data_IF_869261890507
#
_entry.id   IF_869261890507
#
_cell.length_a   1.000
_cell.length_b   1.000
_cell.length_c   1.000
_cell.angle_alpha   90.00
_cell.angle_beta   90.00
_cell.angle_gamma   90.00
#
_symmetry.space_group_name_H-M   'P 1'
#
loop_
_entity.id
_entity.type
_entity.pdbx_description
1 polymer ?
#
# COMPACT_ATOMS: atom_id res chain seq x y z
N UNK A 1 2.76 -12.92 -29.46
CA UNK A 1 2.53 -13.84 -28.25
C UNK A 1 2.99 -14.78 -27.11
N UNK A 2 4.55 -14.87 -26.78
CA UNK A 2 4.74 -15.25 -25.68
C UNK A 2 4.51 -14.69 -24.56
N UNK A 3 5.09 -13.16 -24.75
CA UNK A 3 4.81 -12.27 -23.83
C UNK A 3 3.45 -12.08 -22.85
N UNK A 4 2.30 -12.45 -24.43
CA UNK A 4 0.90 -12.44 -23.25
C UNK A 4 1.16 -13.63 -22.55
N UNK A 5 1.23 -15.04 -22.98
CA UNK A 5 1.25 -15.92 -22.11
C UNK A 5 2.02 -15.97 -21.21
N UNK A 6 3.21 -15.39 -20.75
CA UNK A 6 3.76 -15.08 -20.07
C UNK A 6 3.20 -14.26 -18.33
N UNK A 7 2.68 -13.29 -19.16
CA UNK A 7 1.95 -12.47 -17.89
C UNK A 7 0.26 -12.26 -17.70
N UNK A 8 -0.24 -13.13 -18.49
CA UNK A 8 -1.53 -13.21 -18.71
C UNK A 8 -2.25 -13.23 -17.07
N UNK A 9 -1.76 -13.56 -16.18
CA UNK A 9 -2.70 -13.78 -14.69
C UNK A 9 -2.52 -12.76 -14.26
N UNK A 10 -1.48 -11.51 -14.57
CA UNK A 10 -0.88 -10.18 -14.23
C UNK A 10 -1.86 -9.81 -14.96
N UNK A 11 -2.31 -9.53 -16.41
CA UNK A 11 -3.18 -8.51 -16.58
C UNK A 11 -4.45 -8.61 -16.48
N UNK A 12 -5.12 -10.19 -16.11
CA UNK A 12 -6.08 -10.83 -15.33
C UNK A 12 -6.37 -9.39 -13.88
N UNK A 13 -5.30 -9.78 -13.22
CA UNK A 13 -5.33 -9.52 -11.62
C UNK A 13 -5.64 -7.76 -11.92
N UNK A 14 -4.78 -7.42 -12.60
CA UNK A 14 -5.11 -6.06 -13.14
C UNK A 14 -6.22 -5.45 -13.65
N UNK A 15 -6.61 -6.02 -14.45
CA UNK A 15 -7.89 -5.80 -15.21
C UNK A 15 -8.96 -5.81 -14.20
N UNK A 16 -9.35 -6.82 -13.48
CA UNK A 16 -10.38 -7.32 -12.48
C UNK A 16 -10.33 -5.85 -10.93
N UNK A 17 -9.01 -5.97 -10.84
CA UNK A 17 -8.96 -4.46 -9.70
C UNK A 17 -9.37 -3.34 -10.25
N UNK A 18 -9.19 -2.88 -11.87
CA UNK A 18 -9.83 -2.23 -12.57
C UNK A 18 -11.37 -1.86 -12.43
N UNK A 19 -11.61 -2.68 -12.69
CA UNK A 19 -13.13 -3.52 -12.97
C UNK A 19 -14.36 -3.19 -11.91
N UNK A 20 -13.05 -4.06 -10.81
CA UNK A 20 -13.97 -3.12 -9.58
C UNK A 20 -13.49 -1.99 -8.60
N UNK A 21 -12.96 -1.57 -9.42
CA UNK A 21 -12.58 -0.25 -8.44
C UNK A 21 -13.29 0.89 -7.79
N UNK A 22 -14.71 0.99 -8.35
CA UNK A 22 -15.67 1.91 -7.81
C UNK A 22 -16.90 0.81 -6.95
N UNK A 23 -16.29 -0.28 -6.68
CA UNK A 23 -17.41 -1.48 -6.09
C UNK A 23 -16.95 -1.65 -4.36
N UNK A 24 -17.67 -2.11 -3.68
CA UNK A 24 -17.48 -2.31 -2.52
C UNK A 24 -17.09 -3.45 -2.05
N UNK A 25 -16.54 -4.49 -2.89
CA UNK A 25 -15.76 -5.78 -3.24
C UNK A 25 -13.76 -5.28 -3.54
N UNK A 26 -13.80 -4.25 -3.70
CA UNK A 26 -12.61 -3.83 -3.39
C UNK A 26 -12.11 -3.03 -2.10
N UNK A 27 -12.89 -2.25 -1.99
CA UNK A 27 -12.72 -1.56 -0.26
C UNK A 27 -11.89 -1.73 0.31
N UNK A 28 -12.22 -3.19 0.88
CA UNK A 28 -11.14 -3.54 2.09
C UNK A 28 -9.61 -3.65 1.83
N UNK A 29 -9.37 -3.90 0.02
CA UNK A 29 -8.17 -3.55 -0.18
C UNK A 29 -7.74 -2.37 -0.26
N UNK A 30 -8.77 -1.21 -0.33
CA UNK A 30 -8.08 0.23 -0.56
C UNK A 30 -7.87 1.07 0.64
N UNK A 31 -9.03 0.18 1.66
CA UNK A 31 -8.57 0.61 3.38
C UNK A 31 -7.18 -0.49 3.77
N UNK A 32 -6.94 -1.36 3.41
CA UNK A 32 -5.67 -1.96 3.54
C UNK A 32 -4.17 -1.03 3.24
N UNK A 33 -4.62 0.07 1.18
CA UNK A 33 -3.36 0.64 0.97
C UNK A 33 -3.60 1.69 1.64
N UNK A 34 -4.41 2.08 2.31
CA UNK A 34 -4.42 3.74 3.37
C UNK A 34 -3.74 2.86 5.16
N UNK A 35 -3.81 1.91 5.20
CA UNK A 35 -3.53 0.98 6.42
C UNK A 35 -1.89 1.22 6.05
N UNK A 36 -1.58 0.99 4.92
CA UNK A 36 0.30 1.06 4.42
C UNK A 36 0.54 2.83 4.45
N UNK A 37 -0.16 3.62 3.75
CA UNK A 37 0.07 4.91 4.01
C UNK A 37 0.49 5.52 4.92
N UNK A 38 -0.41 5.00 5.94
CA UNK A 38 -0.51 5.86 7.58
C UNK A 38 0.85 5.20 8.32
N UNK A 39 0.94 3.88 8.36
CA UNK A 39 1.74 3.02 8.54
C UNK A 39 3.39 3.49 8.36
N UNK A 40 3.60 4.02 6.90
CA UNK A 40 4.71 4.90 6.21
C UNK A 40 4.84 5.92 7.07
N UNK A 41 4.08 6.75 6.85
CA UNK A 41 4.32 8.07 7.79
C UNK A 41 4.59 8.24 9.32
N UNK A 42 4.54 6.71 10.25
CA UNK A 42 4.44 5.89 11.39
C UNK A 42 6.31 5.70 11.40
N UNK A 43 6.25 5.04 10.26
CA UNK A 43 8.16 4.19 10.40
C UNK A 43 8.46 5.48 9.72
N UNK A 44 8.54 6.56 8.74
CA UNK A 44 9.18 7.71 8.84
C UNK A 44 9.83 8.47 10.37
N UNK A 45 8.68 8.66 10.70
CA UNK A 45 8.81 9.29 12.40
C UNK A 45 10.28 8.69 12.84
N UNK A 46 9.56 7.18 13.13
CA UNK A 46 10.18 6.50 13.88
C UNK A 46 11.59 5.91 13.58
N UNK A 47 11.89 6.34 12.41
CA UNK A 47 13.11 5.71 11.56
C UNK A 47 14.20 7.61 11.57
N UNK A 48 13.27 8.67 11.87
CA UNK A 48 14.16 9.70 11.97
C UNK A 48 14.15 10.50 13.34
N UNK A 49 14.04 9.84 14.06
CA UNK A 49 14.41 10.18 15.86
C UNK A 49 12.71 10.56 16.66
N UNK A 50 11.72 9.91 15.44
CA UNK A 50 10.37 10.30 16.45
C UNK A 50 9.55 9.10 16.75
N UNK A 51 8.16 9.17 17.08
CA UNK A 51 7.37 8.36 17.72
C UNK A 51 5.86 8.39 16.98
N UNK A 52 5.34 7.12 17.21
CA UNK A 52 4.00 7.04 16.62
C UNK A 52 3.15 7.40 17.90
N UNK A 53 2.38 8.19 17.89
CA UNK A 53 1.05 8.61 19.11
C UNK A 53 -0.20 7.83 18.70
N UNK A 54 -0.62 7.87 17.42
CA UNK A 54 -2.25 6.96 17.12
C UNK A 54 -2.02 6.47 15.71
N UNK A 55 -2.45 5.81 15.46
CA UNK A 55 -2.91 5.37 13.66
C UNK A 55 -4.78 4.97 13.90
N UNK A 56 -5.58 5.99 12.62
CA UNK A 56 -6.61 5.98 12.39
C UNK A 56 -7.19 5.85 10.78
N UNK A 57 -7.74 4.79 10.85
CA UNK A 57 -8.45 4.72 9.40
C UNK A 57 -10.36 4.54 9.28
N UNK A 58 -10.71 5.14 8.38
CA UNK A 58 -12.21 5.14 8.14
C UNK A 58 -12.36 4.58 6.98
N UNK A 59 -13.91 4.12 7.14
CA UNK A 59 -14.86 3.36 6.04
C UNK A 59 -14.82 3.89 4.53
N UNK A 60 -14.39 5.69 4.60
CA UNK A 60 -14.56 6.34 3.54
C UNK A 60 -13.18 6.38 2.55
N UNK A 61 -12.05 5.50 3.33
CA UNK A 61 -11.13 5.64 2.66
C UNK A 61 -9.88 6.50 3.13
N UNK A 62 -10.34 6.79 4.28
CA UNK A 62 -9.59 8.08 4.82
C UNK A 62 -8.43 7.46 5.80
N UNK A 63 -7.68 7.80 6.28
CA UNK A 63 -6.59 8.23 7.98
C UNK A 63 -6.05 9.07 8.17
N UNK A 64 -5.36 8.88 9.34
CA UNK A 64 -4.12 10.09 9.82
C UNK A 64 -3.51 9.34 10.62
N UNK A 65 -1.97 9.38 10.91
CA UNK A 65 -1.33 9.28 11.48
C UNK A 65 -0.68 10.53 12.40
N UNK A 66 -0.97 10.24 13.99
CA UNK A 66 -0.02 11.26 14.80
C UNK A 66 1.23 10.64 14.96
N UNK A 67 1.97 12.20 14.75
CA UNK A 67 3.23 11.27 14.86
C UNK A 67 4.28 12.51 16.05
N UNK A 68 5.20 12.63 16.77
CA UNK A 68 5.90 13.24 17.50
C UNK A 68 7.17 13.36 17.38
N UNK A 69 7.89 14.37 16.34
CA UNK A 69 8.95 14.63 16.57
C UNK A 69 9.46 14.25 14.99
N UNK A 70 10.53 13.06 14.44
CA UNK A 70 11.16 13.21 13.54
C UNK A 70 11.40 14.16 12.32
N UNK A 71 11.85 14.17 11.27
CA UNK A 71 11.96 14.65 10.20
C UNK A 71 10.44 14.87 9.09
N UNK A 72 9.72 16.16 9.43
CA UNK A 72 8.01 16.58 8.84
C UNK A 72 8.64 16.11 7.42
N UNK A 73 9.74 16.76 7.10
CA UNK A 73 9.65 16.28 5.33
C UNK A 73 9.60 15.07 4.70
N UNK A 74 10.64 14.20 5.33
CA UNK A 74 10.26 12.29 5.43
C UNK A 74 8.86 12.09 5.68
N UNK A 75 8.18 12.42 6.77
CA UNK A 75 6.83 12.38 7.34
C UNK A 75 5.90 12.45 6.31
N UNK A 76 5.69 13.75 5.74
CA UNK A 76 4.35 14.12 4.90
C UNK A 76 4.88 13.32 3.35
N UNK A 77 6.20 12.60 3.51
CA UNK A 77 6.39 12.10 1.80
C UNK A 77 6.25 10.88 1.70
N UNK A 78 6.24 10.27 3.16
CA UNK A 78 6.43 8.15 3.03
C UNK A 78 4.57 8.31 3.10
N UNK A 79 3.71 8.93 2.88
CA UNK A 79 2.07 8.31 3.37
C UNK A 79 2.18 7.56 1.10
N UNK A 80 2.47 8.41 0.70
CA UNK A 80 2.23 8.05 -0.52
C UNK A 80 3.01 7.26 -1.04
N UNK A 81 4.53 7.36 -1.17
CA UNK A 81 5.75 6.98 -1.66
C UNK A 81 6.29 5.58 -1.06
N UNK A 82 5.93 5.78 0.28
CA UNK A 82 6.23 4.69 1.36
C UNK A 82 5.32 3.33 1.16
N UNK A 83 3.81 3.29 1.06
CA UNK A 83 2.51 2.74 0.48
C UNK A 83 2.89 2.28 -0.63
N UNK A 84 3.26 2.70 -2.06
CA UNK A 84 3.84 2.50 -3.12
C UNK A 84 5.01 1.66 -3.60
N UNK A 85 6.05 1.71 -2.26
CA UNK A 85 7.23 0.81 -1.89
C UNK A 85 6.47 -0.39 -1.21
N UNK A 86 6.31 -0.06 -0.15
CA UNK A 86 5.63 -1.64 0.11
C UNK A 86 4.87 -2.42 -0.66
N UNK A 87 3.81 -1.62 -1.18
CA UNK A 87 3.00 -2.50 -2.60
C UNK A 87 4.55 -3.13 -3.74
N UNK A 88 5.43 -2.56 -3.93
CA UNK A 88 6.29 -3.28 -4.49
C UNK A 88 6.73 -4.19 -4.06
N UNK A 89 7.48 -4.28 -3.04
CA UNK A 89 8.04 -4.93 -2.01
C UNK A 89 7.61 -6.11 -2.13
N UNK A 90 6.00 -5.97 -1.54
CA UNK A 90 5.17 -7.30 -1.59
C UNK A 90 4.87 -7.95 -2.90
N UNK A 91 4.68 -7.22 -3.98
CA UNK A 91 4.16 -7.87 -5.06
C UNK A 91 5.43 -8.45 -5.75
N UNK A 92 6.79 -7.74 -5.55
CA UNK A 92 7.84 -8.42 -6.31
C UNK A 92 8.46 -9.59 -5.25
N UNK A 93 8.08 -9.38 -3.73
CA UNK A 93 8.49 -11.17 -3.35
C UNK A 93 7.62 -11.87 -3.43
N UNK A 94 6.08 -11.79 -3.72
CA UNK A 94 5.27 -13.12 -4.15
C UNK A 94 5.19 -13.74 -5.41
N UNK A 95 6.01 -12.23 -6.13
CA UNK A 95 6.25 -12.81 -7.71
C UNK A 95 8.12 -13.96 -8.32
N UNK A 96 9.17 -13.59 -6.79
CA UNK A 96 10.36 -14.04 -7.13
C UNK A 96 10.69 -14.88 -5.77
N UNK A 97 9.91 -15.33 -4.78
CA UNK A 97 10.18 -16.05 -4.21
C UNK A 97 9.56 -16.83 -3.86
N UNK A 98 9.53 -17.66 -2.82
CA UNK A 98 8.72 -19.00 -2.23
C UNK A 98 8.24 -19.11 -0.68
N UNK A 99 8.64 -17.62 0.09
CA UNK A 99 8.60 -16.89 0.91
C UNK A 99 6.81 -16.52 1.52
N UNK A 100 5.79 -16.72 0.21
CA UNK A 100 4.29 -16.49 0.41
C UNK A 100 4.08 -16.36 1.70
N UNK A 101 3.79 -17.69 2.63
CA UNK A 101 2.38 -18.02 3.88
C UNK A 101 3.84 -16.90 5.05
N UNK A 102 4.90 -17.09 4.81
CA UNK A 102 6.09 -16.22 6.16
C UNK A 102 5.69 -14.82 5.60
N UNK A 103 5.74 -13.80 4.67
CA UNK A 103 5.44 -12.63 4.50
C UNK A 103 3.78 -12.76 4.61
N UNK A 104 2.98 -13.13 4.26
CA UNK A 104 1.41 -13.23 4.69
C UNK A 104 1.49 -13.12 6.15
N UNK A 105 1.89 -13.97 6.99
CA UNK A 105 1.97 -14.46 8.64
C UNK A 105 2.96 -12.91 9.06
N UNK A 106 4.01 -12.66 8.60
CA UNK A 106 4.51 -11.22 9.19
C UNK A 106 3.56 -9.84 8.73
N UNK A 107 2.92 -10.21 7.74
CA UNK A 107 2.10 -8.53 7.09
C UNK A 107 0.81 -8.88 8.30
N UNK A 108 0.37 -9.55 8.58
CA UNK A 108 -1.00 -10.20 9.14
C UNK A 108 -0.28 -9.88 11.07
N UNK A 109 0.84 -10.22 11.25
CA UNK A 109 1.26 -10.07 12.46
C UNK A 109 1.78 -8.47 12.70
N UNK A 110 2.31 -7.69 11.75
CA UNK A 110 2.63 -6.40 11.42
C UNK A 110 1.17 -5.68 11.65
N UNK A 111 0.73 -6.10 11.11
CA UNK A 111 -0.83 -5.51 11.01
C UNK A 111 -1.57 -5.62 12.73
N UNK A 112 -1.69 -6.28 13.64
CA UNK A 112 -1.80 -7.07 14.84
C UNK A 112 -0.92 -5.99 15.50
N UNK A 113 0.42 -6.25 15.75
CA UNK A 113 1.17 -5.38 16.77
C UNK A 113 0.62 -3.76 16.36
N UNK A 114 0.79 -2.92 15.38
CA UNK A 114 0.47 -1.96 15.10
C UNK A 114 -0.90 -1.22 15.82
N UNK A 115 -2.02 -1.93 15.40
CA UNK A 115 -3.01 -2.25 16.12
C UNK A 115 -3.31 -2.19 17.71
N UNK A 116 -2.79 -2.87 18.11
CA UNK A 116 -2.33 -3.21 19.87
C UNK A 116 -1.74 -1.77 20.61
N UNK A 117 -0.32 -1.22 19.13
CA UNK A 117 0.07 -0.14 20.40
C UNK A 117 -0.44 0.96 19.82
N UNK A 118 -1.10 1.34 18.15
CA UNK A 118 -1.39 2.52 18.25
C UNK A 118 -2.90 2.58 17.80
N UNK A 119 -3.77 1.98 17.20
CA UNK A 119 -4.84 1.77 17.05
C UNK A 119 -5.82 2.61 17.74
N UNK A 120 -6.99 3.26 18.02
CA UNK A 120 -7.79 3.26 19.27
C UNK A 120 -9.18 3.38 18.63
N UNK A 121 -9.71 4.02 17.27
CA UNK A 121 -10.88 4.13 16.88
C UNK A 121 -11.56 2.37 16.70
N UNK A 122 -13.44 2.67 16.87
CA UNK A 122 -13.52 1.14 16.75
C UNK A 122 -13.67 0.58 15.07
N UNK A 123 -13.68 1.32 14.19
CA UNK A 123 -13.65 0.94 12.70
C UNK A 123 -11.87 0.54 12.06
N UNK A 124 -11.55 1.11 12.84
CA UNK A 124 -9.92 0.48 12.66
C UNK A 124 -9.35 -0.35 13.56
N UNK A 125 -10.01 -0.71 15.01
CA UNK A 125 -9.78 -1.69 15.78
C UNK A 125 -10.48 -2.56 14.46
N UNK A 126 -11.68 -2.75 14.63
CA UNK A 126 -12.41 -4.05 13.93
C UNK A 126 -11.74 -4.56 12.56
N UNK A 127 -11.30 -3.44 11.45
CA UNK A 127 -10.84 -3.20 10.39
C UNK A 127 -9.18 -4.33 10.46
N UNK A 128 -8.60 -4.20 11.18
CA UNK A 128 -7.11 -4.42 11.70
C UNK A 128 -6.79 -5.71 12.07
N UNK A 129 -7.73 -6.05 13.32
CA UNK A 129 -8.04 -6.99 13.66
C UNK A 129 -8.67 -8.26 12.61
N UNK A 130 -9.48 -8.14 12.12
CA UNK A 130 -10.10 -8.67 11.12
C UNK A 130 -9.06 -9.39 10.03
N UNK A 131 -8.49 -8.67 9.46
CA UNK A 131 -7.60 -8.55 8.71
C UNK A 131 -6.43 -9.28 8.81
N UNK A 132 -5.95 -8.43 10.14
CA UNK A 132 -4.98 -9.00 10.58
C UNK A 132 -4.86 -10.65 10.99
N UNK A 133 -5.88 -10.94 11.33
CA UNK A 133 -6.12 -12.52 12.20
C UNK A 133 -6.83 -13.64 10.51
N UNK A 134 -7.62 -12.74 9.52
CA UNK A 134 -7.80 -13.45 8.23
C UNK A 134 -6.20 -13.71 7.55
N UNK A 135 -5.03 -12.90 7.46
CA UNK A 135 -4.42 -12.90 7.00
C UNK A 135 -3.19 -14.47 7.46
N UNK A 136 -3.25 -14.22 9.11
CA UNK A 136 -2.79 -15.35 9.81
C UNK A 136 -3.64 -16.98 9.31
N UNK A 137 -4.67 -16.61 9.62
CA UNK A 137 -5.25 -17.99 9.24
C UNK A 137 -4.81 -18.14 7.71
N UNK A 138 -4.76 -17.17 6.88
CA UNK A 138 -4.61 -17.80 5.35
C UNK A 138 -3.18 -17.93 5.28
N UNK A 139 -2.51 -17.73 5.44
CA UNK A 139 -1.22 -17.78 6.23
C UNK A 139 -0.74 -19.42 6.96
N UNK A 140 -1.81 -19.92 7.69
CA UNK A 140 -1.65 -21.32 8.34
C UNK A 140 -2.64 -22.28 7.65
N UNK A 141 -3.91 -22.04 7.10
CA UNK A 141 -4.75 -23.19 6.33
C UNK A 141 -4.63 -23.18 4.93
N UNK A 142 -4.16 -21.98 3.96
CA UNK A 142 -4.00 -21.75 2.37
C UNK A 142 -3.06 -22.52 1.76
N UNK A 143 -3.50 -22.74 0.95
CA UNK A 143 -2.39 -23.35 -0.04
C UNK A 143 -1.06 -22.13 -0.49
N UNK A 144 0.05 -22.90 -0.63
CA UNK A 144 1.34 -21.48 -0.72
C UNK A 144 0.76 -20.61 -1.90
N UNK A 145 0.03 -21.16 -3.03
CA UNK A 145 -0.39 -19.97 -4.18
C UNK A 145 -1.44 -19.32 -4.27
N UNK A 146 -2.34 -19.42 -3.38
CA UNK A 146 -3.20 -18.46 -2.60
C UNK A 146 -2.64 -17.73 -1.60
N UNK A 147 -1.45 -17.59 -1.00
CA UNK A 147 -0.88 -16.75 -0.07
C UNK A 147 -0.43 -15.70 -1.17
N UNK A 148 0.13 -16.19 -2.26
CA UNK A 148 0.69 -15.95 -3.49
C UNK A 148 0.12 -14.82 -4.07
N UNK A 149 -1.12 -15.14 -4.46
CA UNK A 149 -2.24 -14.43 -5.37
C UNK A 149 -2.87 -13.34 -4.66
N UNK A 150 -2.76 -13.46 -3.18
CA UNK A 150 -3.40 -12.63 -2.55
C UNK A 150 -2.43 -11.65 -2.51
N UNK A 151 -1.10 -12.06 -1.99
CA UNK A 151 0.25 -10.73 -1.88
C UNK A 151 0.18 -10.00 -3.34
N UNK A 152 -0.28 -10.63 -4.32
CA UNK A 152 -0.03 -9.64 -5.54
C UNK A 152 -1.13 -9.06 -5.64
N UNK A 153 -2.05 -9.52 -5.27
CA UNK A 153 -3.48 -8.65 -5.20
C UNK A 153 -3.45 -7.33 -4.77
N UNK A 154 -2.75 -7.47 -3.47
CA UNK A 154 -2.69 -6.21 -2.29
C UNK A 154 -1.40 -5.50 -2.71
N UNK A 155 -0.17 -5.76 -3.18
CA UNK A 155 0.94 -5.82 -3.70
C UNK A 155 0.18 -4.41 -5.05
N UNK A 156 -0.15 -5.25 -5.93
CA UNK A 156 -0.73 -4.52 -7.20
C UNK A 156 -1.70 -3.14 -6.78
N UNK A 157 -2.28 -3.31 -5.75
CA UNK A 157 -3.48 -2.61 -5.71
C UNK A 157 -2.74 -1.21 -5.11
N UNK A 158 -1.78 -1.66 -4.51
CA UNK A 158 -1.22 -0.68 -3.43
C UNK A 158 -0.28 0.75 -4.87
N UNK A 159 0.13 -0.37 -5.84
CA UNK A 159 1.50 0.11 -6.75
C UNK A 159 -0.02 0.76 -7.66
N UNK A 160 -1.34 0.52 -7.45
CA UNK A 160 -1.98 1.00 -8.89
C UNK A 160 -3.07 2.59 -7.62
N UNK A 161 -3.11 1.79 -6.27
CA UNK A 161 -3.92 3.10 -5.59
C UNK A 161 -3.04 4.49 -5.49
N UNK A 162 -1.61 4.06 -5.13
CA UNK A 162 -0.76 4.90 -4.85
C UNK A 162 -1.01 6.58 -5.73
N UNK A 163 -0.31 6.45 -7.05
CA UNK A 163 -0.76 7.61 -7.91
C UNK A 163 -2.15 7.86 -8.26
N UNK A 164 -3.06 6.91 -7.86
CA UNK A 164 -4.50 7.93 -8.01
C UNK A 164 -4.87 8.72 -6.85
N UNK A 165 -4.02 7.99 -5.50
CA UNK A 165 -4.84 8.84 -4.82
C UNK A 165 -3.63 10.36 -4.48
N UNK A 166 -2.68 9.81 -5.21
CA UNK A 166 -1.75 11.47 -5.35
C UNK A 166 -2.47 12.97 -6.06
N UNK A 167 -2.69 11.74 -7.48
CA UNK A 167 -3.67 12.69 -8.13
C UNK A 167 -4.90 13.42 -8.14
N UNK A 168 -5.70 12.73 -7.15
CA UNK A 168 -7.05 12.71 -6.28
C UNK A 168 -6.44 13.69 -5.28
N UNK A 169 -5.79 13.79 -4.27
CA UNK A 169 -5.71 14.87 -3.23
C UNK A 169 -4.97 15.81 -3.50
N UNK A 170 -3.79 15.68 -4.55
CA UNK A 170 -3.52 16.64 -4.47
C UNK A 170 -3.05 17.61 -5.81
N UNK A 171 -4.03 17.22 -6.82
CA UNK A 171 -4.61 18.06 -7.91
C UNK A 171 -6.13 18.49 -8.47
N UNK A 172 -6.14 16.76 -8.49
CA UNK A 172 -8.25 17.05 -8.49
C UNK A 172 -8.84 17.86 -7.29
N UNK A 173 -8.50 17.53 -5.87
CA UNK A 173 -8.86 18.11 -4.96
C UNK A 173 -7.39 19.35 -4.19
N UNK A 174 -6.68 19.69 -4.99
CA UNK A 174 -5.57 20.29 -3.81
C UNK A 174 -6.10 21.39 -3.29
N UNK A 175 -7.47 21.79 -2.64
CA UNK A 175 -7.67 22.38 -1.81
C UNK A 175 -7.79 21.76 -0.53
N UNK A 176 -7.88 20.50 -0.73
CA UNK A 176 -8.12 19.30 0.36
C UNK A 176 -6.77 19.98 1.40
N UNK A 177 -6.86 19.74 2.92
CA UNK A 177 -6.14 19.44 3.56
C UNK A 177 -4.64 17.79 3.79
N UNK A 178 -4.43 17.68 2.67
CA UNK A 178 -3.22 16.56 1.88
C UNK A 178 -1.75 16.39 2.80
N UNK A 179 -1.31 15.67 2.58
CA UNK A 179 -0.07 15.81 3.03
C UNK A 179 1.18 16.56 2.22
N UNK A 180 0.85 16.52 0.89
CA UNK A 180 1.01 17.87 -0.12
C UNK A 180 0.82 19.33 0.33
N UNK A 181 -0.20 19.30 0.48
CA UNK A 181 -0.82 20.11 1.06
C UNK A 181 -0.34 21.00 2.52
N UNK A 182 0.10 20.21 3.42
CA UNK A 182 1.01 19.92 4.96
C UNK A 182 2.48 20.96 4.21
N UNK A 183 2.92 19.60 3.65
CA UNK A 183 3.95 19.97 2.98
C UNK A 183 4.55 21.46 2.24
N UNK A 184 3.72 21.86 1.30
CA UNK A 184 3.24 23.32 0.74
C UNK A 184 3.52 24.77 2.29
N UNK A 185 2.53 24.34 2.96
CA UNK A 185 2.37 25.07 4.29
C UNK A 185 3.94 25.34 5.16
N UNK A 186 4.76 24.27 5.00
CA UNK A 186 5.61 24.03 6.18
C UNK A 186 6.98 24.41 5.41
N UNK A 187 7.34 24.08 3.68
CA UNK A 187 8.27 24.18 2.94
C UNK A 187 8.24 25.26 1.99
N UNK A 188 6.60 25.58 1.54
CA UNK A 188 6.31 26.52 -0.04
C UNK A 188 6.22 25.84 -0.55
N UNK A 189 5.85 26.29 -1.84
CA UNK A 189 5.46 25.65 -3.08
C UNK A 189 3.56 25.58 -2.85
N UNK A 190 3.22 24.72 -3.44
CA UNK A 190 1.97 24.07 -3.75
C UNK A 190 1.74 22.79 -3.61
N UNK A 191 0.69 22.71 -3.35
CA UNK A 191 0.08 21.30 -2.57
C UNK A 191 -0.32 20.19 -4.67
N UNK A 192 -0.07 20.87 -5.32
CA UNK A 192 -0.27 20.54 -6.68
C UNK A 192 1.34 20.40 -6.89
N UNK A 193 2.24 21.34 -6.74
CA UNK A 193 3.72 21.11 -6.69
C UNK A 193 4.36 19.86 -6.47
N UNK A 194 4.01 19.57 -5.09
CA UNK A 194 4.15 18.48 -4.24
C UNK A 194 4.05 17.11 -4.85
N UNK A 195 2.78 17.67 -4.87
CA UNK A 195 1.79 16.15 -6.02
C UNK A 195 2.39 15.44 -7.09
N UNK A 196 2.33 16.70 -7.64
CA UNK A 196 3.13 16.56 -9.17
C UNK A 196 4.69 15.78 -9.18
N UNK A 197 5.63 16.08 -8.23
CA UNK A 197 6.73 15.53 -8.03
C UNK A 197 6.91 14.33 -7.68
N UNK A 198 5.54 13.78 -6.72
CA UNK A 198 5.69 12.32 -6.41
C UNK A 198 4.90 11.50 -7.20
N UNK A 199 4.28 11.99 -7.94
CA UNK A 199 3.63 11.46 -9.19
C UNK A 199 4.29 11.16 -10.25
N UNK A 200 5.57 11.92 -10.77
CA UNK A 200 6.57 11.79 -11.36
C UNK A 200 7.54 10.36 -10.88
N UNK A 201 7.54 10.48 -9.06
CA UNK A 201 8.30 9.53 -9.03
C UNK A 201 7.50 8.22 -8.72
N UNK A 202 6.19 8.32 -8.62
CA UNK A 202 5.58 6.74 -8.32
C UNK A 202 5.57 6.33 -9.96
N UNK A 203 5.22 7.02 -11.52
CA UNK A 203 5.55 6.73 -12.45
C UNK A 203 6.87 6.16 -12.41
N UNK A 204 7.93 6.61 -12.06
CA UNK A 204 9.59 6.00 -12.51
C UNK A 204 9.48 4.56 -11.69
N UNK A 205 9.26 4.66 -10.44
CA UNK A 205 9.03 3.47 -9.42
C UNK A 205 8.21 2.41 -9.92
N UNK A 206 7.26 2.58 -10.73
CA UNK A 206 6.30 1.69 -11.72
C UNK A 206 6.76 1.39 -12.72
N UNK A 207 7.52 2.13 -13.21
CA UNK A 207 8.05 1.82 -14.74
C UNK A 207 9.37 0.67 -14.48
N UNK A 208 10.05 1.13 -13.37
CA UNK A 208 11.09 -0.08 -12.82
C UNK A 208 10.98 -1.27 -12.55
N UNK A 209 9.66 -0.95 -11.51
CA UNK A 209 9.05 -2.24 -11.21
C UNK A 209 8.03 -3.10 -12.43
N UNK A 210 7.37 -2.54 -13.10
CA UNK A 210 7.60 -3.40 -14.42
C UNK A 210 8.33 -4.10 -15.33
N UNK A 211 9.24 -3.17 -15.92
CA UNK A 211 10.59 -3.37 -16.33
C UNK A 211 11.16 -4.68 -15.94
N UNK A 212 11.17 -4.75 -14.62
CA UNK A 212 11.49 -6.00 -13.73
C UNK A 212 10.86 -7.11 -13.68
N UNK A 213 9.70 -6.78 -13.89
CA UNK A 213 8.43 -8.14 -13.81
C UNK A 213 8.29 -8.65 -15.33
N UNK A 214 8.74 -7.78 -16.58
CA UNK A 214 7.86 -8.36 -17.47
C UNK A 214 9.61 -8.81 -18.12
N UNK A 215 10.33 -8.77 -17.12
CA UNK A 215 11.79 -10.12 -17.80
C UNK A 215 11.69 -11.01 -17.77
N UNK A 216 10.59 -11.67 -16.90
CA UNK A 216 10.39 -12.96 -16.82
C UNK A 216 8.94 -13.07 -16.55
N UNK A 217 8.24 -14.72 -16.64
CA UNK A 217 7.56 -14.78 -16.75
C UNK A 217 6.77 -14.55 -14.99
N UNK A 218 5.56 -13.92 -15.04
CA UNK A 218 5.33 -13.49 -14.08
C UNK A 218 3.75 -14.52 -13.49
N UNK A 219 3.40 -15.72 -13.93
CA UNK A 219 2.40 -16.63 -13.83
C UNK A 219 2.93 -17.52 -12.60
N UNK A 220 1.64 -17.65 -11.95
CA UNK A 220 1.61 -18.39 -10.71
C UNK A 220 1.71 -19.49 -11.38
N UNK A 221 2.60 -20.88 -10.86
CA UNK A 221 2.52 -22.19 -11.44
C UNK A 221 1.92 -22.79 -10.33
N UNK A 222 0.60 -22.74 -10.35
CA UNK A 222 -0.46 -24.24 -9.50
C UNK A 222 -0.03 -25.40 -9.37
N UNK A 223 0.62 -25.64 -8.48
CA UNK A 223 0.45 -27.28 -7.90
C UNK A 223 1.69 -27.78 -8.26
N UNK A 224 3.06 -26.72 -8.48
CA UNK A 224 4.56 -27.16 -8.01
C UNK A 224 5.03 -27.13 -6.96
#
# INVERSE_FOLDING_TARGET
MQFLKGHWQLFLITALVFALWNTYAILPLKILVVFLHELSHGLAAVLTGGSIETISLNPQQGGHAITRGGNIFLIFSAGYIGSLLLGVILFLIALRTHADRAVMALFGALMLLVTALYIRDSFALLFCIASGLGMLAIARFLPRDVNDLLLRVIGLTSILYAPYDIFSDTIARSELRSDAFMLAERFGGSAMLWGAVWLIISLVVIALCARYVFGQSSNISFGA
#
